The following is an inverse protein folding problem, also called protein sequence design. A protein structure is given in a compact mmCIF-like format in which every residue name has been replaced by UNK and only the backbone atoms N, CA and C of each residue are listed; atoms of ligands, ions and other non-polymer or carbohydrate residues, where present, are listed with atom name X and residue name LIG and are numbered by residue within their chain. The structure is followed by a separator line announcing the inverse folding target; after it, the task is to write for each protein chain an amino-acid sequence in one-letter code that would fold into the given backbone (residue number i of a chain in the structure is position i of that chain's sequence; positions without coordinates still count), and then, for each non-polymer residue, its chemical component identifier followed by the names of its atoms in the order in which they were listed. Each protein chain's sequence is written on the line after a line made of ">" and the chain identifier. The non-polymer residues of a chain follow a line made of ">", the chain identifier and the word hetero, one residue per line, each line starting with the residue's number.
data_IF_338890154200
#
_entry.id   IF_338890154200
#
_cell.length_a   1.000
_cell.length_b   1.000
_cell.length_c   1.000
_cell.angle_alpha   90.00
_cell.angle_beta   90.00
_cell.angle_gamma   90.00
#
_symmetry.space_group_name_H-M   'P 1'
#
loop_
_entity.id
_entity.type
_entity.pdbx_description
1 polymer ?
#
# COMPACT_ATOMS: atom_id res chain seq x y z
N UNK A 1 -30.63 -6.56 11.25
CA UNK A 1 -28.95 -6.14 10.34
C UNK A 1 -29.44 -6.59 9.06
N UNK A 2 -30.12 -6.05 7.89
CA UNK A 2 -30.43 -6.51 6.37
C UNK A 2 -28.96 -7.03 5.65
N UNK A 3 -28.77 -8.47 5.27
CA UNK A 3 -27.28 -8.34 4.72
C UNK A 3 -27.24 -7.52 4.07
N UNK A 4 -27.45 -6.59 3.06
CA UNK A 4 -26.92 -5.47 2.06
C UNK A 4 -26.03 -4.41 3.05
N UNK A 5 -26.90 -4.30 4.21
CA UNK A 5 -26.25 -3.01 5.14
C UNK A 5 -25.10 -3.61 5.60
N UNK A 6 -24.77 -4.97 5.60
CA UNK A 6 -23.67 -5.94 6.24
C UNK A 6 -22.20 -5.16 4.86
N UNK A 7 -22.36 -5.95 4.14
CA UNK A 7 -21.89 -5.81 2.61
C UNK A 7 -21.21 -4.24 2.91
N UNK A 8 -21.91 -3.02 2.54
CA UNK A 8 -22.00 -1.66 3.03
C UNK A 8 -21.59 -1.17 4.13
N UNK A 9 -21.62 -1.12 5.62
CA UNK A 9 -20.66 -1.26 6.63
C UNK A 9 -19.15 -1.62 6.36
N UNK A 10 -19.28 -2.89 5.83
CA UNK A 10 -17.80 -3.28 5.87
C UNK A 10 -16.42 -2.89 4.97
N UNK A 11 -17.52 -2.86 3.83
CA UNK A 11 -16.95 -1.80 2.61
C UNK A 11 -16.63 -0.66 2.75
N UNK A 12 -16.95 0.33 3.77
CA UNK A 12 -16.90 1.56 4.37
C UNK A 12 -15.61 1.24 5.08
N UNK A 13 -15.64 0.34 6.26
CA UNK A 13 -14.41 -0.07 7.08
C UNK A 13 -13.26 -0.11 6.04
N UNK A 14 -13.28 -0.65 5.59
CA UNK A 14 -12.19 -1.66 4.25
C UNK A 14 -11.92 0.01 3.56
N UNK A 15 -12.66 0.90 3.13
CA UNK A 15 -12.45 2.18 2.28
C UNK A 15 -11.51 2.73 3.21
N UNK A 16 -12.10 3.26 4.66
CA UNK A 16 -11.43 4.14 5.92
C UNK A 16 -10.45 3.17 6.32
N UNK A 17 -10.00 2.25 6.29
CA UNK A 17 -9.10 1.71 6.62
C UNK A 17 -7.55 1.46 5.42
N UNK A 18 -8.12 1.61 4.21
CA UNK A 18 -7.34 1.84 3.02
C UNK A 18 -6.94 3.22 3.41
N UNK A 19 -7.30 4.45 3.53
CA UNK A 19 -7.90 5.73 3.36
C UNK A 19 -6.78 6.04 4.53
N UNK A 20 -6.99 5.70 6.08
CA UNK A 20 -6.18 6.25 6.89
C UNK A 20 -4.78 5.33 7.10
N UNK A 21 -4.41 4.11 6.49
CA UNK A 21 -3.30 3.54 6.37
C UNK A 21 -2.35 3.94 5.36
N UNK A 22 -2.82 4.22 4.05
CA UNK A 22 -2.44 5.16 2.96
C UNK A 22 -1.94 6.05 3.16
N UNK A 23 -2.56 7.38 4.22
CA UNK A 23 -2.09 8.40 4.20
C UNK A 23 -0.67 8.12 5.65
N UNK A 24 -0.79 7.10 6.78
CA UNK A 24 0.12 7.30 7.52
C UNK A 24 1.25 6.39 6.41
N UNK A 25 0.85 5.29 5.49
CA UNK A 25 2.16 5.09 5.20
C UNK A 25 3.03 5.89 4.06
N UNK A 26 2.20 6.69 3.33
CA UNK A 26 2.85 7.75 2.98
C UNK A 26 3.47 8.75 3.16
N UNK A 27 3.04 9.18 4.66
CA UNK A 27 3.68 10.30 6.04
C UNK A 27 4.90 9.43 6.42
N UNK A 28 4.73 8.88 7.08
CA UNK A 28 5.66 8.32 7.83
C UNK A 28 6.60 7.03 7.49
N UNK A 29 6.04 6.53 6.20
CA UNK A 29 7.15 5.21 5.48
C UNK A 29 7.50 6.21 4.83
N UNK A 30 7.23 6.09 3.65
CA UNK A 30 7.63 6.53 1.91
C UNK A 30 7.95 7.57 2.24
N UNK A 31 8.21 8.91 3.17
CA UNK A 31 8.72 9.76 3.20
C UNK A 31 10.17 10.21 3.81
N UNK A 32 9.96 9.20 4.61
CA UNK A 32 11.14 8.77 5.59
C UNK A 32 12.15 7.99 4.91
N UNK A 33 11.82 7.20 4.29
CA UNK A 33 12.43 5.58 3.21
C UNK A 33 13.23 6.68 1.84
N UNK A 34 12.60 7.06 1.28
CA UNK A 34 12.72 8.63 0.20
C UNK A 34 13.64 8.85 0.75
N UNK A 35 13.67 9.94 1.98
CA UNK A 35 15.10 10.72 2.27
C UNK A 35 16.38 9.65 2.67
N UNK A 36 16.11 8.29 2.95
CA UNK A 36 17.16 7.39 2.89
C UNK A 36 18.04 6.93 1.42
N UNK A 37 17.02 6.80 0.76
CA UNK A 37 16.96 6.78 -0.90
C UNK A 37 17.82 7.45 -1.22
N UNK A 38 17.77 8.98 -0.95
CA UNK A 38 18.22 10.22 -1.48
C UNK A 38 19.28 10.32 -0.54
N UNK A 39 19.74 9.57 0.61
CA UNK A 39 21.23 10.13 1.25
C UNK A 39 21.75 9.32 0.66
N UNK A 40 21.73 7.84 0.32
CA UNK A 40 22.34 6.66 -0.06
C UNK A 40 22.77 6.07 -1.67
N UNK A 41 21.63 6.46 -1.98
CA UNK A 41 21.09 5.86 -3.21
C UNK A 41 21.26 6.84 -4.43
N UNK A 42 21.02 6.82 -6.06
CA UNK A 42 21.36 7.63 -6.73
C UNK A 42 20.24 8.99 -6.79
N UNK A 43 19.65 9.00 -5.84
CA UNK A 43 18.13 10.22 -6.23
C UNK A 43 16.90 9.06 -6.55
N UNK A 44 15.96 9.95 -7.24
CA UNK A 44 15.30 9.95 -7.46
C UNK A 44 15.30 8.79 -8.43
N UNK A 45 14.51 7.56 -8.00
CA UNK A 45 14.65 6.14 -9.34
C UNK A 45 14.19 6.62 -10.32
N UNK A 46 14.70 5.93 -11.42
CA UNK A 46 14.46 6.28 -12.67
C UNK A 46 12.57 6.12 -13.13
N UNK A 47 12.11 5.35 -12.62
CA UNK A 47 10.67 4.34 -12.78
C UNK A 47 9.79 5.64 -11.92
N UNK A 48 10.34 6.51 -11.23
CA UNK A 48 9.61 7.37 -10.12
C UNK A 48 9.41 8.54 -10.75
N UNK A 49 9.62 8.71 -11.91
CA UNK A 49 9.77 10.16 -12.90
C UNK A 49 7.98 10.87 -12.75
N UNK A 50 7.34 10.06 -12.75
CA UNK A 50 6.06 10.05 -13.00
C UNK A 50 4.95 10.39 -11.83
N UNK A 51 5.37 10.25 -10.69
CA UNK A 51 4.92 10.70 -9.41
C UNK A 51 4.54 10.09 -8.18
N UNK A 52 3.77 10.61 -7.48
CA UNK A 52 3.47 10.02 -6.21
C UNK A 52 2.76 8.51 -6.07
N UNK A 53 2.20 8.14 -7.17
CA UNK A 53 0.71 7.33 -6.87
C UNK A 53 1.45 5.72 -7.16
N UNK A 54 2.55 5.56 -8.46
CA UNK A 54 3.04 4.43 -8.25
C UNK A 54 4.39 3.90 -7.19
N UNK A 55 5.01 5.21 -6.84
CA UNK A 55 5.96 4.80 -6.11
C UNK A 55 5.32 4.37 -4.28
N UNK A 56 3.95 4.42 -3.99
CA UNK A 56 3.27 3.90 -3.02
C UNK A 56 3.07 2.80 -3.58
N UNK A 57 2.77 2.30 -4.34
CA UNK A 57 2.51 0.89 -4.74
C UNK A 57 3.81 0.43 -4.90
N UNK A 58 4.37 0.70 -5.25
CA UNK A 58 6.11 -0.18 -5.47
C UNK A 58 6.69 -0.08 -3.78
N UNK A 59 6.78 0.74 -3.13
CA UNK A 59 7.29 0.33 -1.68
C UNK A 59 6.53 -0.53 -0.82
N UNK A 60 4.87 -0.49 -0.53
CA UNK A 60 4.20 -1.43 -0.36
C UNK A 60 4.52 -2.64 -1.01
N UNK A 61 4.84 -2.75 -2.21
CA UNK A 61 5.45 -4.64 -2.67
C UNK A 61 6.46 -4.53 -2.36
N UNK A 62 7.61 -3.73 -2.27
CA UNK A 62 9.08 -3.90 -1.70
C UNK A 62 8.81 -4.66 -0.24
N UNK A 63 8.02 -3.89 0.43
CA UNK A 63 7.96 -3.88 2.16
C UNK A 63 6.89 -5.22 3.07
N UNK A 64 6.28 -5.94 1.74
CA UNK A 64 5.52 -7.15 2.24
C UNK A 64 6.21 -7.79 1.73
N UNK A 65 6.74 -7.83 0.19
CA UNK A 65 7.82 -8.78 -0.07
C UNK A 65 8.86 -9.29 0.88
N UNK A 66 9.27 -8.06 1.57
CA UNK A 66 10.51 -8.05 2.63
C UNK A 66 12.13 -8.68 2.28
N UNK A 67 12.26 -8.93 0.72
CA UNK A 67 13.32 -9.52 0.32
C UNK A 67 13.57 -9.05 -1.32
N UNK A 68 14.67 -8.91 -1.80
CA UNK A 68 14.74 -8.56 -3.00
C UNK A 68 14.28 -9.36 -3.79
N UNK A 69 13.65 -8.66 -5.36
CA UNK A 69 12.86 -9.14 -6.18
C UNK A 69 14.12 -9.98 -7.25
N UNK A 70 13.61 -10.53 -8.02
CA UNK A 70 14.14 -11.66 -9.29
C UNK A 70 14.96 -10.28 -10.01
N UNK A 71 13.87 -9.41 -10.45
CA UNK A 71 14.70 -8.05 -11.06
C UNK A 71 14.76 -6.96 -9.93
N UNK A 72 15.61 -6.39 -8.86
CA UNK A 72 15.86 -5.47 -8.02
C UNK A 72 15.50 -4.35 -9.07
N UNK A 73 14.78 -3.44 -8.64
CA UNK A 73 14.73 -2.22 -8.74
C UNK A 73 15.90 -1.37 -8.01
N UNK A 74 16.36 -0.21 -8.82
CA UNK A 74 17.08 0.96 -8.22
C UNK A 74 16.32 1.28 -6.75
N UNK A 75 17.44 1.14 -5.88
CA UNK A 75 17.40 1.17 -4.30
C UNK A 75 16.73 0.00 -3.42
N UNK A 76 16.06 -0.62 -4.01
CA UNK A 76 15.13 -1.38 -3.59
C UNK A 76 16.11 -1.98 -2.11
N UNK A 77 16.97 -1.94 -2.27
CA UNK A 77 18.33 -2.63 -1.28
C UNK A 77 18.14 -1.35 0.01
N UNK A 78 18.46 -0.44 -0.33
CA UNK A 78 18.25 0.47 0.58
C UNK A 78 17.14 0.54 1.30
N UNK A 79 16.08 0.15 0.75
CA UNK A 79 15.02 0.34 1.21
C UNK A 79 14.51 -0.66 2.49
N UNK A 80 14.93 -1.98 2.10
CA UNK A 80 14.99 -3.19 2.75
C UNK A 80 15.96 -3.04 3.93
N UNK A 81 17.02 -2.20 4.07
CA UNK A 81 18.20 -2.45 5.09
C UNK A 81 16.57 -1.34 5.82
N UNK A 82 16.57 -0.01 5.53
CA UNK A 82 15.38 0.64 6.61
C UNK A 82 14.85 0.76 6.44
N UNK A 83 13.57 -0.61 6.55
CA UNK A 83 12.61 -0.62 6.27
C UNK A 83 12.10 -1.09 8.16
N UNK A 84 11.44 -0.72 8.40
CA UNK A 84 11.24 -0.52 10.23
C UNK A 84 9.99 -1.83 10.08
N UNK A 85 9.46 -2.52 11.24
CA UNK A 85 8.75 -3.27 11.33
C UNK A 85 6.89 -2.60 11.13
N UNK A 86 7.23 -1.46 11.43
CA UNK A 86 5.51 -0.59 11.29
C UNK A 86 5.94 -0.50 10.15
N UNK A 87 6.91 0.10 9.12
CA UNK A 87 6.28 0.06 7.68
C UNK A 87 6.12 -0.75 6.81
N UNK A 88 6.47 -2.11 7.18
CA UNK A 88 5.89 -3.27 6.68
C UNK A 88 3.99 -3.62 7.13
N UNK A 89 4.03 -3.18 8.22
CA UNK A 89 3.15 -3.42 8.51
C UNK A 89 1.40 -2.29 8.10
N UNK A 90 2.10 -1.17 7.95
CA UNK A 90 1.16 -0.14 7.51
C UNK A 90 1.07 -0.60 5.65
N UNK A 91 2.26 -1.14 5.27
CA UNK A 91 1.99 -1.71 3.76
C UNK A 91 1.18 -2.75 3.66
N UNK A 92 1.74 -3.38 4.44
CA UNK A 92 0.42 -4.76 4.48
C UNK A 92 -1.00 -4.53 4.69
N UNK A 93 -1.00 -3.66 5.39
CA UNK A 93 -2.67 -3.30 6.23
C UNK A 93 -3.36 -2.30 5.25
N UNK A 94 -2.33 -1.69 4.68
CA UNK A 94 -3.03 -0.78 3.55
C UNK A 94 -3.57 -1.58 2.17
N UNK A 95 -2.52 -2.57 1.87
CA UNK A 95 -2.91 -3.75 0.67
C UNK A 95 -3.88 -4.56 0.95
N UNK A 96 -3.88 -5.27 2.05
CA UNK A 96 -5.11 -5.83 2.25
C UNK A 96 -6.33 -4.67 2.43
N UNK A 97 -6.58 -4.35 3.35
CA UNK A 97 -8.12 -2.88 2.90
C UNK A 97 -7.87 -2.64 1.69
N UNK A 98 -7.23 -2.47 0.85
CA UNK A 98 -7.32 -2.27 -0.80
C UNK A 98 -7.97 -3.46 -1.48
N UNK A 99 -7.31 -4.48 -1.18
CA UNK A 99 -8.02 -5.54 -1.67
C UNK A 99 -9.13 -6.44 -0.97
N UNK A 100 -9.70 -6.31 0.19
CA UNK A 100 -10.66 -6.62 1.05
C UNK A 100 -11.82 -5.34 0.50
N UNK A 101 -11.29 -4.03 0.38
CA UNK A 101 -12.45 -3.39 -0.71
C UNK A 101 -13.32 -3.95 -1.95
N UNK A 102 -12.24 -4.06 -2.62
CA UNK A 102 -12.77 -5.11 -3.94
C UNK A 102 -13.32 -5.85 -3.98
N UNK A 103 -12.56 -7.21 -3.31
CA UNK A 103 -13.13 -8.00 -3.34
C UNK A 103 -14.90 -8.00 -2.55
N UNK A 104 -14.75 -7.10 -1.77
CA UNK A 104 -16.29 -6.89 -0.97
C UNK A 104 -17.24 -5.99 -2.06
N UNK A 105 -16.57 -5.33 -2.81
CA UNK A 105 -17.19 -4.41 -4.04
C UNK A 105 -17.50 -5.29 -4.70
N UNK A 106 -16.95 -6.13 -5.51
CA UNK A 106 -16.95 -7.02 -6.62
C UNK A 106 -18.70 -8.23 -5.72
N UNK A 107 -18.15 -8.91 -4.78
CA UNK A 107 -19.22 -9.65 -4.26
C UNK A 107 -20.37 -9.21 -3.90
N UNK A 108 -20.42 -7.87 -3.53
CA UNK A 108 -21.77 -7.12 -3.28
C UNK A 108 -22.57 -6.56 -4.89
N UNK A 109 -21.57 -6.61 -5.49
CA UNK A 109 -22.33 -6.17 -7.03
C UNK A 109 -23.07 -7.33 -7.39
N UNK A 110 -22.37 -8.54 -7.69
CA UNK A 110 -22.32 -9.85 -8.19
C UNK A 110 -23.78 -10.20 -7.40
N UNK A 111 -23.96 -9.96 -6.31
CA UNK A 111 -25.12 -10.84 -5.57
C UNK A 111 -26.47 -9.11 -5.25
N UNK A 112 -26.47 -8.28 -5.73
CA UNK A 112 -27.64 -7.58 -5.87
C UNK A 112 -27.70 -6.64 -4.84
N UNK A 113 -26.24 -6.54 -3.94
CA UNK A 113 -26.37 -5.83 -2.72
C UNK A 113 -26.09 -4.31 -2.90
N UNK A 114 -25.32 -3.97 -3.64
CA UNK A 114 -24.87 -2.90 -4.13
C UNK A 114 -25.55 -2.38 -5.06
N UNK A 115 -27.11 -0.94 -5.18
CA UNK A 115 -27.46 -0.80 -6.13
C UNK A 115 -26.94 0.25 -6.85
#
# INVERSE_FOLDING_TARGET
>A
MEMKSVFEVLNVIFLVSFLISGLLFTRLTIRRLDRKVKEEGSGTPSWDRGGMGLRVGMYAGILVRGKKGKTPLANEDIILRHARPIDRFLAFFMDISLIGMILLGIAGLCLGYFD
#
